data_IF_927503234104
#
_entry.id   IF_927503234104
#
_cell.length_a   1.000
_cell.length_b   1.000
_cell.length_c   1.000
_cell.angle_alpha   90.00
_cell.angle_beta   90.00
_cell.angle_gamma   90.00
#
_symmetry.space_group_name_H-M   'P 1'
#
loop_
_entity.id
_entity.type
_entity.pdbx_description
1 polymer ?
#
# COMPACT_ATOMS: atom_id res chain seq x y z
N UNK A 1 11.17 -38.22 12.64
CA UNK A 1 11.56 -39.05 14.21
C UNK A 1 12.24 -40.15 14.23
N UNK A 2 13.09 -40.65 14.55
CA UNK A 2 13.66 -41.71 14.92
C UNK A 2 14.82 -41.67 16.30
N UNK A 3 14.28 -42.76 17.57
CA UNK A 3 15.45 -43.24 18.21
C UNK A 3 16.91 -43.17 18.42
N UNK A 4 17.30 -42.69 19.10
CA UNK A 4 18.81 -42.20 19.25
C UNK A 4 19.73 -40.70 19.59
N UNK A 5 18.34 -39.77 19.80
CA UNK A 5 18.66 -38.49 20.02
C UNK A 5 19.32 -37.92 18.49
N UNK A 6 18.99 -36.63 18.18
CA UNK A 6 17.74 -35.68 18.81
C UNK A 6 17.22 -35.53 17.21
N UNK A 7 17.25 -36.03 16.24
CA UNK A 7 16.49 -35.30 14.95
C UNK A 7 15.94 -36.52 13.65
N UNK A 8 14.99 -37.07 13.58
CA UNK A 8 14.36 -37.95 12.84
C UNK A 8 14.27 -37.05 11.28
N UNK A 9 15.88 -36.65 10.58
CA UNK A 9 14.99 -36.40 9.22
C UNK A 9 14.43 -37.64 7.92
N UNK A 10 12.80 -37.05 7.67
CA UNK A 10 12.10 -37.88 7.09
C UNK A 10 11.96 -37.04 5.69
N UNK A 11 12.92 -36.14 5.44
CA UNK A 11 12.66 -35.28 4.14
C UNK A 11 13.43 -36.24 3.08
N UNK A 12 13.91 -37.15 3.20
CA UNK A 12 14.35 -37.62 2.26
C UNK A 12 14.46 -39.39 2.16
N UNK A 13 13.26 -39.99 2.63
CA UNK A 13 13.09 -40.79 3.33
C UNK A 13 11.59 -41.11 2.31
N UNK A 14 11.44 -42.74 1.40
CA UNK A 14 10.57 -43.34 0.42
C UNK A 14 8.96 -43.35 1.67
N UNK A 15 8.47 -42.48 1.53
CA UNK A 15 6.82 -43.01 1.46
C UNK A 15 6.05 -44.15 1.05
N UNK A 16 5.51 -45.27 1.60
CA UNK A 16 4.20 -45.55 1.31
C UNK A 16 2.62 -44.97 1.12
N UNK A 17 2.39 -44.83 -0.26
CA UNK A 17 1.41 -43.57 -0.44
C UNK A 17 -0.37 -44.68 -0.32
N UNK A 18 -1.54 -44.18 -0.09
CA UNK A 18 -2.73 -44.64 0.00
C UNK A 18 -3.04 -44.76 -1.20
N UNK A 19 -3.00 -43.44 -2.12
CA UNK A 19 -3.03 -43.45 -3.58
C UNK A 19 -2.36 -42.64 -4.30
N UNK A 20 -2.24 -43.24 -5.33
CA UNK A 20 -1.57 -42.05 -6.87
C UNK A 20 -1.99 -40.71 -6.99
N UNK A 21 -3.28 -40.29 -7.33
CA UNK A 21 -3.93 -39.48 -7.96
C UNK A 21 -5.27 -39.40 -6.89
N UNK A 22 -5.60 -38.36 -7.60
CA UNK A 22 -7.00 -37.38 -6.54
C UNK A 22 -7.54 -37.22 -7.06
N UNK A 23 -8.66 -36.65 -7.43
CA UNK A 23 -9.56 -36.03 -8.24
C UNK A 23 -10.66 -35.12 -7.74
N UNK A 24 -11.10 -33.85 -7.15
CA UNK A 24 -11.69 -32.99 -6.73
C UNK A 24 -12.65 -32.51 -7.67
N UNK A 25 -13.88 -32.82 -7.54
CA UNK A 25 -14.88 -31.95 -8.24
C UNK A 25 -16.08 -31.61 -7.20
N UNK A 26 -17.38 -30.87 -7.46
CA UNK A 26 -18.26 -30.43 -7.04
C UNK A 26 -19.42 -31.82 -6.19
N UNK A 27 -18.89 -32.39 -6.91
CA UNK A 27 -19.70 -33.99 -6.46
C UNK A 27 -18.84 -34.38 -5.36
N UNK A 28 -17.21 -34.60 -5.30
CA UNK A 28 -16.51 -34.94 -4.40
C UNK A 28 -15.53 -33.64 -3.78
N UNK A 29 -16.32 -32.79 -3.16
CA UNK A 29 -15.70 -31.89 -2.27
C UNK A 29 -14.49 -31.99 -1.43
N UNK A 30 -14.17 -33.06 -1.07
CA UNK A 30 -13.12 -33.24 -0.33
C UNK A 30 -12.48 -34.44 -0.26
N UNK A 31 -10.91 -34.72 -0.14
CA UNK A 31 -10.76 -36.04 0.13
C UNK A 31 -9.26 -36.05 0.50
N UNK A 32 -8.68 -37.12 0.50
CA UNK A 32 -7.31 -36.77 1.88
C UNK A 32 -5.85 -38.14 0.41
N UNK A 33 -4.62 -37.70 0.90
CA UNK A 33 -4.03 -38.68 0.45
C UNK A 33 -3.18 -38.94 1.78
N UNK A 34 -2.99 -39.91 2.26
CA UNK A 34 -2.32 -40.31 3.29
C UNK A 34 -0.91 -41.26 3.06
N UNK A 35 0.25 -40.48 3.82
CA UNK A 35 1.57 -41.12 3.45
C UNK A 35 2.20 -41.77 4.79
N UNK A 36 2.39 -43.00 4.66
CA UNK A 36 3.08 -43.93 5.39
C UNK A 36 4.36 -44.26 5.71
N UNK A 37 5.46 -43.83 6.56
CA UNK A 37 6.98 -44.47 6.86
C UNK A 37 6.67 -45.15 7.93
N UNK A 38 7.59 -46.52 7.75
CA UNK A 38 7.68 -47.70 8.47
C UNK A 38 9.60 -47.78 8.89
N UNK A 39 9.93 -47.67 9.91
CA UNK A 39 10.87 -47.76 10.29
C UNK A 39 11.54 -48.93 10.38
N UNK A 40 12.42 -48.81 9.74
CA UNK A 40 13.13 -50.58 9.80
C UNK A 40 13.77 -50.75 11.06
N UNK A 41 13.22 -52.07 11.43
CA UNK A 41 13.57 -52.78 12.81
C UNK A 41 13.13 -52.28 13.94
N UNK A 42 11.79 -51.19 13.97
CA UNK A 42 10.98 -51.10 14.72
C UNK A 42 9.72 -51.12 14.60
N UNK A 43 8.63 -51.10 15.47
CA UNK A 43 7.39 -51.27 15.10
C UNK A 43 6.90 -49.53 15.10
N UNK A 44 7.84 -48.74 15.16
CA UNK A 44 7.34 -47.48 15.38
C UNK A 44 6.80 -46.67 13.25
N UNK A 45 5.51 -45.72 13.80
CA UNK A 45 5.03 -45.42 11.93
C UNK A 45 5.31 -44.08 12.06
N UNK A 46 5.41 -43.62 10.99
CA UNK A 46 5.18 -42.09 11.03
C UNK A 46 3.89 -42.20 9.67
N UNK A 47 2.49 -41.35 10.18
CA UNK A 47 1.95 -41.08 9.05
C UNK A 47 1.61 -39.51 9.13
N UNK A 48 0.76 -39.00 7.79
CA UNK A 48 0.85 -37.61 7.43
C UNK A 48 -0.10 -38.05 6.43
N UNK A 49 -1.20 -37.30 6.84
CA UNK A 49 -2.36 -37.14 5.72
C UNK A 49 -2.60 -35.76 5.62
N UNK A 50 -2.66 -35.50 3.98
CA UNK A 50 -3.44 -34.22 3.65
C UNK A 50 -4.54 -34.17 2.99
N UNK A 51 -5.25 -33.08 3.63
CA UNK A 51 -6.28 -32.98 3.33
C UNK A 51 -6.91 -32.26 2.19
N UNK A 52 -7.49 -32.37 1.32
CA UNK A 52 -8.26 -31.19 0.31
C UNK A 52 -9.62 -31.41 -0.26
N UNK A 53 -9.83 -29.65 -0.41
CA UNK A 53 -11.31 -29.57 -0.80
C UNK A 53 -11.35 -28.39 -1.94
N UNK A 54 -12.10 -29.46 -2.80
CA UNK A 54 -12.29 -28.36 -4.31
C UNK A 54 -12.45 -26.76 -4.57
N UNK A 55 -12.79 -26.27 -3.11
CA UNK A 55 -13.34 -24.74 -3.27
C UNK A 55 -12.06 -24.05 -2.42
N UNK A 56 -10.36 -24.45 -1.99
CA UNK A 56 -9.90 -24.30 -1.15
C UNK A 56 -8.48 -24.35 -1.72
N UNK A 57 -7.75 -23.08 -1.44
CA UNK A 57 -6.35 -23.17 -1.33
C UNK A 57 -5.95 -23.86 -0.20
N UNK A 58 -6.74 -24.15 1.20
CA UNK A 58 -6.48 -24.60 2.62
C UNK A 58 -6.17 -26.05 2.46
N UNK A 59 -5.17 -26.89 2.53
CA UNK A 59 -4.77 -27.83 2.57
C UNK A 59 -4.29 -28.28 3.78
N UNK A 60 -5.04 -29.21 4.61
CA UNK A 60 -4.78 -29.72 6.11
C UNK A 60 -4.10 -30.55 6.01
N UNK A 61 -3.19 -30.67 6.78
CA UNK A 61 -2.36 -31.42 7.35
C UNK A 61 -2.20 -32.23 9.02
N UNK A 62 -2.03 -33.65 8.72
CA UNK A 62 -2.14 -33.92 10.11
C UNK A 62 -1.38 -35.46 10.23
N UNK A 63 -0.47 -35.09 11.31
CA UNK A 63 0.53 -36.15 11.38
C UNK A 63 0.51 -37.05 12.29
N UNK A 64 0.12 -38.27 12.84
CA UNK A 64 0.22 -39.47 13.34
C UNK A 64 1.85 -40.26 13.87
N UNK A 65 2.07 -40.16 14.82
CA UNK A 65 2.82 -40.75 15.61
C UNK A 65 2.55 -41.95 16.23
N UNK A 66 2.94 -43.29 15.68
CA UNK A 66 2.13 -44.60 16.20
C UNK A 66 3.75 -45.31 16.37
N UNK A 67 3.77 -46.18 17.72
CA UNK A 67 4.91 -47.02 17.98
C UNK A 67 6.03 -46.01 18.51
N UNK A 68 5.88 -44.49 19.25
CA UNK A 68 7.17 -44.48 20.03
C UNK A 68 6.49 -43.74 21.33
N UNK A 69 7.74 -43.62 21.50
CA UNK A 69 8.06 -43.13 23.22
C UNK A 69 6.65 -42.28 23.74
N UNK A 70 5.99 -41.84 24.72
CA UNK A 70 5.65 -40.73 24.94
C UNK A 70 6.29 -39.69 26.16
N UNK A 71 6.68 -38.97 24.72
CA UNK A 71 7.35 -37.68 25.15
C UNK A 71 6.94 -36.81 24.31
N UNK A 72 7.37 -35.86 24.73
CA UNK A 72 7.22 -34.39 23.75
C UNK A 72 8.48 -34.37 23.03
N UNK A 73 7.67 -34.46 21.52
CA UNK A 73 8.00 -34.14 20.13
C UNK A 73 8.48 -32.37 19.57
N UNK A 74 9.51 -32.16 18.92
CA UNK A 74 9.36 -31.18 18.00
C UNK A 74 9.07 -31.41 16.41
N UNK A 75 8.48 -30.93 15.52
CA UNK A 75 8.22 -31.46 14.19
C UNK A 75 9.02 -29.95 14.08
N UNK A 76 10.26 -30.22 12.69
CA UNK A 76 10.68 -29.23 11.86
C UNK A 76 9.98 -29.64 10.55
N UNK A 77 9.35 -28.56 10.17
CA UNK A 77 8.66 -28.47 8.80
C UNK A 77 9.32 -27.21 7.96
N UNK A 78 9.47 -27.27 6.77
CA UNK A 78 10.03 -26.68 5.68
C UNK A 78 8.89 -26.43 4.36
N UNK A 79 8.65 -25.02 4.47
CA UNK A 79 8.05 -24.37 3.22
C UNK A 79 8.77 -24.34 2.03
N UNK A 80 9.80 -25.27 1.70
CA UNK A 80 10.40 -25.25 0.65
C UNK A 80 11.34 -23.82 0.45
N UNK A 81 11.58 -23.95 -1.05
CA UNK A 81 12.62 -22.67 -1.68
C UNK A 81 11.89 -21.77 -1.72
N UNK A 82 10.61 -21.68 -1.78
CA UNK A 82 9.64 -20.83 -1.89
C UNK A 82 8.34 -20.88 -2.85
N UNK A 83 7.89 -19.77 -3.80
CA UNK A 83 7.24 -19.67 -4.78
C UNK A 83 7.62 -19.52 -6.30
N UNK A 84 7.43 -20.10 -7.15
CA UNK A 84 8.52 -20.08 -8.21
C UNK A 84 7.54 -19.06 -9.17
N UNK A 85 8.00 -18.17 -9.90
CA UNK A 85 7.87 -16.86 -10.35
C UNK A 85 7.09 -17.36 -11.53
N UNK A 86 6.13 -16.87 -12.16
CA UNK A 86 5.35 -16.84 -13.53
C UNK A 86 5.08 -15.05 -14.14
N UNK A 87 5.91 -14.61 -13.02
CA UNK A 87 5.42 -12.78 -14.07
C UNK A 87 6.31 -12.91 -15.31
N UNK A 88 5.93 -11.60 -16.12
CA UNK A 88 6.98 -10.92 -16.92
C UNK A 88 8.41 -10.54 -16.88
N UNK A 89 8.82 -10.29 -15.38
CA UNK A 89 9.99 -9.68 -14.96
C UNK A 89 10.47 -10.83 -13.42
N UNK A 90 10.77 -11.58 -13.27
CA UNK A 90 11.10 -12.62 -12.89
C UNK A 90 11.95 -12.26 -11.59
N UNK A 91 12.96 -11.27 -11.73
CA UNK A 91 13.91 -10.56 -11.04
C UNK A 91 13.15 -9.44 -9.94
N UNK A 92 11.88 -8.62 -10.60
CA UNK A 92 11.48 -7.71 -10.34
C UNK A 92 10.16 -8.86 -8.92
N UNK A 93 10.02 -9.63 -9.41
CA UNK A 93 9.07 -10.40 -8.57
C UNK A 93 9.94 -11.12 -7.50
N UNK A 94 11.05 -11.45 -7.73
CA UNK A 94 11.73 -12.53 -6.73
C UNK A 94 12.26 -11.40 -6.01
N UNK A 95 12.00 -9.94 -6.19
CA UNK A 95 12.63 -8.75 -5.34
C UNK A 95 11.42 -8.52 -3.59
N UNK A 96 10.37 -8.87 -4.34
CA UNK A 96 9.34 -8.57 -3.25
C UNK A 96 8.92 -9.74 -2.57
N UNK A 97 9.57 -11.15 -2.50
CA UNK A 97 9.72 -12.48 -1.82
C UNK A 97 9.89 -11.18 -0.29
N UNK A 98 9.03 -12.04 0.14
CA UNK A 98 8.80 -11.90 1.92
C UNK A 98 8.14 -12.61 2.55
N UNK A 99 9.42 -13.16 3.96
CA UNK A 99 9.15 -14.13 5.07
C UNK A 99 8.22 -12.59 6.09
N UNK A 100 6.98 -13.25 6.49
CA UNK A 100 5.69 -12.63 7.02
C UNK A 100 5.40 -13.48 8.26
N UNK A 101 5.53 -13.20 9.31
CA UNK A 101 5.22 -14.00 10.45
C UNK A 101 4.28 -13.06 11.71
N UNK A 102 3.20 -13.66 12.35
CA UNK A 102 2.51 -13.23 13.04
C UNK A 102 3.08 -14.12 14.41
N UNK A 103 3.15 -13.11 15.27
CA UNK A 103 3.28 -14.18 16.65
C UNK A 103 2.71 -13.26 17.84
N UNK A 104 2.39 -14.07 18.78
CA UNK A 104 1.60 -14.08 20.04
C UNK A 104 2.39 -12.67 21.03
N UNK A 105 2.97 -12.38 20.69
CA UNK A 105 3.70 -10.85 21.35
C UNK A 105 4.30 -10.08 20.65
N UNK A 106 4.49 -10.20 18.74
CA UNK A 106 4.45 -9.19 18.09
C UNK A 106 3.58 -9.49 17.01
N UNK A 107 3.14 -8.25 16.79
CA UNK A 107 2.25 -8.19 15.32
C UNK A 107 3.17 -8.49 14.09
N UNK A 108 2.76 -8.34 13.31
CA UNK A 108 3.32 -9.11 11.64
C UNK A 108 4.20 -8.54 11.62
N UNK A 109 5.51 -9.55 11.32
CA UNK A 109 6.94 -9.10 11.28
C UNK A 109 7.15 -9.28 9.86
N UNK A 110 8.06 -8.92 9.08
CA UNK A 110 8.62 -8.90 7.75
C UNK A 110 9.81 -8.95 7.16
N UNK A 111 10.39 -9.94 7.29
CA UNK A 111 11.62 -10.04 6.51
C UNK A 111 12.09 -10.16 5.23
N UNK A 112 12.83 -9.27 4.15
CA UNK A 112 12.69 -9.23 2.98
C UNK A 112 13.96 -10.16 2.71
N UNK A 113 13.52 -10.93 1.48
CA UNK A 113 14.60 -11.68 1.20
C UNK A 113 15.66 -10.88 0.20
N UNK A 114 15.33 -9.72 -0.22
CA UNK A 114 16.36 -8.53 -0.75
C UNK A 114 17.63 -8.44 0.10
N UNK A 115 17.38 -8.64 1.63
CA UNK A 115 18.28 -8.28 2.35
C UNK A 115 18.93 -9.20 3.22
N UNK A 116 19.19 -10.41 2.76
CA UNK A 116 19.36 -11.61 3.06
C UNK A 116 20.57 -11.97 1.92
N UNK A 117 21.69 -12.64 3.22
CA UNK A 117 22.64 -12.79 1.95
C UNK A 117 22.81 -14.28 1.79
N UNK A 118 23.39 -15.26 0.75
CA UNK A 118 23.80 -16.24 0.28
C UNK A 118 24.46 -17.25 2.20
N UNK A 119 24.00 -18.58 2.70
CA UNK A 119 24.27 -18.80 3.69
C UNK A 119 23.81 -18.12 5.16
N UNK A 120 22.91 -17.26 5.13
CA UNK A 120 23.02 -16.07 6.42
C UNK A 120 21.50 -17.61 6.76
N UNK A 121 21.48 -17.56 8.12
CA UNK A 121 20.50 -17.55 8.98
C UNK A 121 19.79 -16.32 9.85
N UNK A 122 18.37 -16.28 9.26
CA UNK A 122 17.67 -14.81 10.20
C UNK A 122 16.44 -15.43 11.04
N UNK A 123 16.60 -15.65 12.48
CA UNK A 123 15.81 -15.97 12.73
C UNK A 123 14.60 -15.11 12.89
N UNK A 124 13.21 -16.08 12.69
CA UNK A 124 12.32 -14.70 13.25
C UNK A 124 11.94 -14.14 14.29
N UNK A 125 11.67 -13.07 15.18
CA UNK A 125 11.71 -12.13 16.29
C UNK A 125 9.82 -12.64 16.33
N UNK A 126 9.89 -12.84 18.20
CA UNK A 126 8.56 -13.42 18.37
C UNK A 126 8.04 -14.07 18.36
N UNK A 127 8.40 -15.53 18.36
CA UNK A 127 7.35 -16.85 18.59
C UNK A 127 6.60 -16.84 19.70
N UNK A 128 5.97 -17.71 20.45
CA UNK A 128 5.23 -18.55 19.39
C UNK A 128 4.49 -17.96 18.13
N UNK A 129 4.21 -18.68 17.02
CA UNK A 129 4.05 -17.83 15.63
C UNK A 129 2.70 -18.59 15.29
N UNK A 130 1.42 -18.08 15.09
CA UNK A 130 0.17 -18.40 14.26
C UNK A 130 0.26 -18.68 12.94
N UNK A 131 1.11 -17.91 12.58
CA UNK A 131 1.68 -18.43 11.24
C UNK A 131 2.77 -17.89 10.57
N UNK A 132 3.15 -18.84 9.81
CA UNK A 132 4.77 -18.23 9.36
C UNK A 132 4.28 -18.42 7.42
N UNK A 133 4.67 -17.61 6.76
CA UNK A 133 4.37 -17.68 5.14
C UNK A 133 5.45 -16.75 4.60
N UNK A 134 5.61 -17.83 3.31
CA UNK A 134 6.37 -16.89 2.38
C UNK A 134 5.12 -15.90 1.12
N UNK A 135 5.53 -14.80 0.82
CA UNK A 135 4.68 -14.02 -0.09
C UNK A 135 5.23 -13.84 -1.10
N UNK A 136 4.91 -13.81 -2.50
CA UNK A 136 5.42 -13.04 -3.59
C UNK A 136 5.10 -11.71 -3.76
N UNK A 137 5.10 -11.49 -5.11
CA UNK A 137 3.90 -10.15 -5.21
C UNK A 137 2.28 -10.13 -5.70
N UNK A 138 1.58 -11.63 -5.35
CA UNK A 138 0.32 -12.04 -5.95
C UNK A 138 -0.34 -13.14 -4.95
N UNK A 139 1.05 -13.98 -4.49
CA UNK A 139 0.97 -15.44 -3.86
C UNK A 139 1.58 -15.58 -2.70
N UNK A 140 0.64 -16.53 -1.93
CA UNK A 140 1.24 -16.36 -0.77
C UNK A 140 1.16 -18.08 -0.45
N UNK A 141 2.29 -19.03 0.30
CA UNK A 141 2.79 -19.92 0.59
C UNK A 141 3.12 -20.02 2.08
N UNK A 142 1.50 -20.27 3.11
CA UNK A 142 1.76 -20.23 4.28
C UNK A 142 1.65 -21.63 5.46
N UNK A 143 2.30 -21.47 6.71
CA UNK A 143 1.83 -22.57 7.52
C UNK A 143 1.24 -21.86 8.61
N UNK A 144 -0.67 -22.53 8.71
CA UNK A 144 -0.57 -21.83 9.80
C UNK A 144 -1.48 -23.17 10.81
N UNK A 145 -1.39 -22.20 12.08
CA UNK A 145 -1.61 -23.28 13.11
C UNK A 145 -3.21 -23.43 13.47
N UNK A 146 -3.66 -24.32 14.09
CA UNK A 146 -4.98 -24.70 14.45
C UNK A 146 -5.21 -23.02 15.40
N UNK A 147 -6.08 -23.07 15.71
CA UNK A 147 -6.82 -21.91 16.64
C UNK A 147 -6.41 -22.04 18.26
N UNK A 148 -6.94 -23.69 18.37
CA UNK A 148 -7.05 -23.61 19.85
C UNK A 148 -5.99 -25.12 19.79
N UNK A 149 -4.73 -24.81 19.19
CA UNK A 149 -3.79 -25.56 19.72
C UNK A 149 -2.31 -25.25 19.30
N UNK A 150 -1.34 -25.85 19.42
CA UNK A 150 -0.11 -25.99 19.46
C UNK A 150 0.43 -24.60 18.60
N UNK A 151 1.09 -23.96 18.58
CA UNK A 151 1.70 -22.66 17.73
C UNK A 151 2.84 -23.31 17.24
N UNK A 152 3.59 -22.14 16.48
CA UNK A 152 5.06 -22.70 15.88
C UNK A 152 5.78 -22.09 16.89
N UNK A 153 6.84 -22.87 17.35
CA UNK A 153 7.86 -21.84 18.43
C UNK A 153 8.32 -21.82 17.58
N UNK A 154 9.13 -21.63 16.44
CA UNK A 154 10.28 -20.85 15.62
C UNK A 154 10.04 -20.74 14.63
N UNK A 155 10.64 -20.11 13.89
CA UNK A 155 10.78 -19.81 12.27
C UNK A 155 11.88 -19.07 12.19
N UNK A 156 12.64 -19.75 10.95
CA UNK A 156 14.58 -19.45 10.29
C UNK A 156 14.19 -19.19 8.87
N UNK A 157 14.92 -18.24 8.20
CA UNK A 157 14.62 -17.82 6.95
C UNK A 157 16.31 -18.38 6.50
N UNK A 158 16.62 -19.15 5.80
CA UNK A 158 17.96 -19.16 5.19
C UNK A 158 18.72 -19.13 3.83
N UNK A 159 19.08 -17.85 3.86
CA UNK A 159 19.67 -17.61 2.49
C UNK A 159 20.32 -18.58 1.63
N UNK A 160 19.53 -18.35 0.39
CA UNK A 160 19.88 -19.28 -0.66
C UNK A 160 21.16 -18.61 -2.18
N UNK A 161 22.04 -19.84 -1.55
CA UNK A 161 22.39 -18.98 -3.36
C UNK A 161 21.93 -18.01 -4.73
N UNK A 162 21.14 -18.66 -5.25
CA UNK A 162 20.16 -17.74 -5.80
C UNK A 162 19.39 -16.47 -5.25
N UNK A 163 19.24 -15.17 -6.18
CA UNK A 163 19.40 -14.00 -6.24
C UNK A 163 17.95 -14.01 -4.91
N UNK A 164 17.77 -12.98 -3.69
CA UNK A 164 16.33 -12.83 -3.08
C UNK A 164 15.55 -14.41 -2.83
N UNK A 165 16.35 -15.46 -2.44
CA UNK A 165 15.56 -16.73 -2.53
C UNK A 165 16.15 -16.68 -1.38
N UNK A 166 15.13 -17.78 -0.07
CA UNK A 166 15.42 -18.42 1.12
C UNK A 166 14.53 -19.47 1.11
N UNK A 167 14.97 -20.70 2.33
CA UNK A 167 14.28 -21.41 2.70
C UNK A 167 13.98 -21.39 4.08
N UNK A 168 12.35 -21.43 4.37
CA UNK A 168 11.85 -21.45 5.55
C UNK A 168 11.83 -22.53 6.36
N UNK A 169 12.15 -22.50 7.37
CA UNK A 169 12.16 -23.59 8.46
C UNK A 169 11.24 -23.22 9.65
N UNK A 170 10.13 -23.81 10.00
CA UNK A 170 9.50 -23.61 11.35
C UNK A 170 9.23 -25.46 12.02
N UNK A 171 9.15 -24.52 13.32
CA UNK A 171 9.11 -26.00 14.33
C UNK A 171 7.46 -26.03 15.16
N UNK A 172 7.12 -27.43 14.91
CA UNK A 172 5.81 -27.48 15.77
C UNK A 172 6.13 -28.01 16.73
N UNK A 173 5.58 -28.01 18.05
CA UNK A 173 5.40 -29.01 19.43
C UNK A 173 4.54 -29.64 19.64
N UNK A 174 4.75 -31.04 19.19
CA UNK A 174 4.00 -32.39 19.85
C UNK A 174 4.16 -32.60 20.79
N UNK A 175 2.77 -32.36 21.99
CA UNK A 175 2.95 -32.54 23.18
C UNK A 175 2.80 -33.92 23.56
N UNK A 176 3.72 -34.61 24.81
CA UNK A 176 3.04 -35.87 25.50
C UNK A 176 1.51 -36.47 25.42
N UNK A 177 1.24 -37.19 24.93
CA UNK A 177 0.02 -38.17 24.56
C UNK A 177 -0.79 -37.72 23.73
N UNK A 178 -0.48 -36.45 22.88
CA UNK A 178 -1.34 -35.74 21.93
C UNK A 178 -1.24 -36.79 20.71
N UNK A 179 -0.15 -37.85 20.60
CA UNK A 179 -0.21 -38.88 19.47
C UNK A 179 0.29 -38.27 18.01
N UNK A 180 0.08 -37.05 18.40
CA UNK A 180 0.43 -36.40 16.37
C UNK A 180 0.04 -34.73 16.76
N UNK A 181 0.39 -34.06 15.36
CA UNK A 181 0.29 -32.31 15.34
C UNK A 181 -0.44 -32.66 14.10
N UNK A 182 -1.45 -31.14 13.65
CA UNK A 182 -2.37 -31.24 13.39
C UNK A 182 -1.75 -29.48 12.99
N UNK A 183 -1.65 -29.12 11.57
CA UNK A 183 -1.08 -27.66 10.87
C UNK A 183 -2.27 -28.00 9.45
N UNK A 184 -2.67 -26.06 9.08
CA UNK A 184 -3.01 -25.93 7.46
C UNK A 184 -1.64 -25.18 6.56
N UNK A 185 -1.84 -25.61 5.71
CA UNK A 185 -0.83 -25.18 4.71
C UNK A 185 -1.94 -24.68 3.53
N UNK A 186 -1.75 -23.37 3.36
CA UNK A 186 -2.45 -22.02 2.49
C UNK A 186 -1.35 -21.86 1.17
N UNK A 187 -1.96 -22.24 0.30
CA UNK A 187 -1.01 -22.35 -1.33
C UNK A 187 -1.93 -21.75 -2.42
N UNK A 188 -1.93 -20.31 -2.08
CA UNK A 188 -2.77 -19.52 -3.14
C UNK A 188 -2.85 -17.94 -3.23
N UNK A 189 -3.93 -17.63 -3.79
CA UNK A 189 -3.83 -15.93 -4.22
C UNK A 189 -3.65 -15.39 -2.93
N UNK A 190 -3.38 -13.85 -3.04
CA UNK A 190 -3.50 -13.14 -1.80
C UNK A 190 -5.03 -12.14 -2.35
N UNK A 191 -6.08 -12.63 -1.61
CA UNK A 191 -7.31 -12.19 -1.93
C UNK A 191 -7.74 -12.32 -0.22
N UNK A 192 -7.70 -10.95 -0.10
CA UNK A 192 -8.34 -10.36 0.92
C UNK A 192 -9.77 -11.38 1.84
N UNK A 193 -11.00 -11.28 1.04
CA UNK A 193 -11.84 -11.92 1.37
C UNK A 193 -11.52 -13.45 1.92
N UNK A 194 -10.73 -14.23 1.15
CA UNK A 194 -10.38 -15.42 1.69
C UNK A 194 -9.10 -15.87 2.78
N UNK A 195 -8.21 -14.73 3.01
CA UNK A 195 -7.37 -14.81 3.92
C UNK A 195 -7.95 -14.23 5.55
N UNK A 196 -9.16 -13.26 5.45
CA UNK A 196 -10.18 -12.85 6.54
C UNK A 196 -11.03 -14.01 6.76
N UNK A 197 -11.53 -15.54 5.94
CA UNK A 197 -12.02 -16.37 6.39
C UNK A 197 -10.94 -17.57 6.78
N UNK A 198 -9.80 -17.12 7.17
CA UNK A 198 -9.05 -18.30 7.83
C UNK A 198 -8.51 -17.97 9.24
N UNK A 199 -8.93 -16.82 9.66
CA UNK A 199 -8.78 -16.31 11.01
C UNK A 199 -7.48 -15.49 11.45
N UNK A 200 -7.05 -15.60 12.84
CA UNK A 200 -5.92 -15.08 13.13
C UNK A 200 -4.78 -13.97 12.71
N UNK A 201 -5.68 -13.37 12.29
CA UNK A 201 -5.35 -12.47 11.44
C UNK A 201 -4.56 -12.39 10.26
N UNK A 202 -4.32 -13.72 9.73
CA UNK A 202 -4.16 -14.02 8.19
C UNK A 202 -3.84 -12.77 7.28
N UNK A 203 -5.32 -12.11 7.34
CA UNK A 203 -5.15 -10.50 6.12
C UNK A 203 -4.53 -10.12 6.12
N UNK A 204 -3.20 -9.87 7.28
CA UNK A 204 -2.29 -8.98 7.96
C UNK A 204 -0.92 -9.25 7.25
N UNK A 205 -0.76 -10.74 6.58
CA UNK A 205 0.35 -11.33 5.34
C UNK A 205 0.79 -10.38 4.39
N UNK A 206 -0.45 -9.64 3.85
CA UNK A 206 -0.31 -8.38 3.12
C UNK A 206 0.20 -6.80 3.94
N UNK A 207 1.08 -6.41 4.26
CA UNK A 207 1.37 -5.13 5.21
C UNK A 207 0.92 -4.41 3.87
N UNK A 208 -0.11 -3.89 4.00
CA UNK A 208 -0.66 -2.00 3.36
C UNK A 208 0.00 -1.21 3.68
N UNK A 209 1.31 -0.73 3.50
CA UNK A 209 2.01 -0.39 3.37
C UNK A 209 3.30 -0.37 4.97
N UNK A 210 3.47 1.09 5.45
CA UNK A 210 4.33 1.29 6.51
C UNK A 210 3.49 1.02 7.34
N UNK A 211 4.47 0.66 8.98
CA UNK A 211 3.69 0.21 10.53
C UNK A 211 2.68 1.27 10.66
N UNK A 212 3.36 2.79 10.76
CA UNK A 212 2.47 4.07 11.07
C UNK A 212 1.52 4.30 10.19
N UNK A 213 1.33 4.10 8.99
CA UNK A 213 0.40 4.39 7.89
C UNK A 213 -1.01 2.76 8.12
N UNK A 214 -0.43 1.76 8.52
CA UNK A 214 -1.43 0.65 8.84
C UNK A 214 -3.09 0.87 9.42
N UNK A 215 -2.91 1.60 10.57
CA UNK A 215 -4.06 2.31 11.16
C UNK A 215 -5.13 3.06 10.54
N UNK A 216 -4.79 3.70 9.51
CA UNK A 216 -5.51 4.69 8.40
C UNK A 216 -5.57 3.65 7.03
N UNK A 217 -4.62 2.90 6.23
CA UNK A 217 -4.79 2.45 5.40
C UNK A 217 -5.59 0.61 5.78
N UNK A 218 -5.62 0.31 6.84
CA UNK A 218 -6.54 -1.30 7.02
C UNK A 218 -7.71 -0.85 6.73
N UNK A 219 -8.65 0.28 6.97
CA UNK A 219 -9.91 0.10 7.01
C UNK A 219 -10.31 1.07 6.12
N UNK A 220 -9.48 1.83 5.19
CA UNK A 220 -9.73 2.58 3.77
C UNK A 220 -9.58 1.08 2.88
N UNK A 221 -8.93 0.09 3.21
CA UNK A 221 -8.97 -0.46 2.06
C UNK A 221 -10.12 -1.77 2.52
N UNK A 222 -10.13 -2.09 3.45
CA UNK A 222 -11.27 -2.76 4.06
C UNK A 222 -12.95 -1.87 3.35
N UNK A 223 -12.84 -0.74 3.49
CA UNK A 223 -14.34 -0.12 2.53
C UNK A 223 -13.95 0.28 1.27
N UNK A 224 -12.67 0.19 0.75
CA UNK A 224 -12.60 0.05 -1.21
C UNK A 224 -12.87 -0.55 -1.54
N UNK A 225 -12.06 -2.04 -1.45
CA UNK A 225 -12.24 -3.22 -2.01
C UNK A 225 -13.64 -3.65 -2.18
N UNK A 226 -14.28 -3.98 -1.15
CA UNK A 226 -15.48 -4.46 -1.24
C UNK A 226 -16.18 -3.18 -2.33
N UNK A 227 -16.51 -2.09 -2.09
CA UNK A 227 -17.02 -1.14 -3.83
C UNK A 227 -16.83 -1.19 -4.72
N UNK A 228 -14.89 -1.75 -4.85
CA UNK A 228 -14.40 -1.88 -5.92
C UNK A 228 -15.29 -3.06 -6.90
N UNK A 229 -14.83 -4.40 -5.90
CA UNK A 229 -15.50 -5.37 -6.60
C UNK A 229 -17.12 -5.50 -6.49
N UNK A 230 -17.87 -4.79 -5.69
CA UNK A 230 -19.43 -4.57 -5.66
C UNK A 230 -19.83 -3.71 -7.36
N UNK A 231 -18.90 -2.77 -7.50
CA UNK A 231 -19.16 -2.27 -8.67
C UNK A 231 -18.90 -3.00 -10.06
N UNK A 232 -18.02 -3.36 -9.79
CA UNK A 232 -17.67 -4.29 -10.83
C UNK A 232 -18.37 -5.61 -11.52
N UNK A 233 -18.89 -6.38 -10.01
CA UNK A 233 -19.51 -7.58 -10.27
C UNK A 233 -21.54 -6.67 -10.56
N UNK A 234 -21.47 -5.68 -9.81
CA UNK A 234 -23.12 -5.44 -10.03
C UNK A 234 -23.50 -5.11 -11.41
N UNK A 235 -22.45 -3.87 -11.98
CA UNK A 235 -22.24 -3.07 -13.54
C UNK A 235 -21.84 -4.15 -14.37
N UNK A 236 -21.54 -5.19 -14.41
CA UNK A 236 -20.65 -5.78 -15.10
C UNK A 236 -19.59 -5.20 -16.32
N UNK A 237 -18.84 -3.79 -15.23
CA UNK A 237 -17.89 -3.16 -15.90
C UNK A 237 -16.77 -3.51 -15.71
N UNK A 238 -15.73 -3.67 -17.03
CA UNK A 238 -14.34 -3.47 -16.38
C UNK A 238 -13.46 -3.06 -15.55
N UNK A 239 -12.65 -3.43 -14.96
CA UNK A 239 -12.02 -2.66 -13.82
C UNK A 239 -11.29 -1.08 -14.02
N UNK A 240 -11.24 -1.02 -14.95
CA UNK A 240 -10.92 0.28 -15.89
C UNK A 240 -11.99 1.40 -15.85
N UNK A 241 -13.02 0.76 -16.30
CA UNK A 241 -14.37 1.77 -16.09
C UNK A 241 -14.56 2.12 -14.96
N UNK A 242 -15.12 0.83 -14.06
CA UNK A 242 -15.01 1.01 -12.40
C UNK A 242 -13.83 2.19 -11.30
N UNK A 243 -12.81 1.83 -11.99
CA UNK A 243 -11.62 2.84 -11.37
C UNK A 243 -11.76 4.40 -12.19
N UNK A 244 -12.44 4.62 -12.94
CA UNK A 244 -12.89 5.97 -13.26
C UNK A 244 -14.49 6.17 -12.22
N UNK A 245 -15.44 5.81 -12.62
CA UNK A 245 -16.36 5.60 -11.86
C UNK A 245 -15.78 5.66 -10.50
N UNK A 246 -15.24 5.07 -9.61
CA UNK A 246 -14.70 5.70 -8.29
C UNK A 246 -13.58 6.63 -8.32
N UNK A 247 -12.82 7.25 -9.06
CA UNK A 247 -12.29 8.39 -8.77
C UNK A 247 -13.31 9.71 -9.27
N UNK A 248 -14.47 9.67 -9.92
CA UNK A 248 -15.27 10.43 -9.94
C UNK A 248 -16.49 10.54 -8.37
N UNK A 249 -16.77 9.24 -8.19
CA UNK A 249 -17.43 9.02 -7.00
C UNK A 249 -16.34 9.58 -5.35
N UNK A 250 -15.32 9.43 -5.66
CA UNK A 250 -14.67 9.57 -4.34
C UNK A 250 -14.22 11.25 -4.79
N UNK A 251 -14.46 12.33 -5.44
CA UNK A 251 -14.39 13.47 -5.70
C UNK A 251 -15.93 13.66 -5.39
N UNK A 252 -16.57 13.48 -5.33
CA UNK A 252 -18.29 13.98 -4.99
C UNK A 252 -18.65 13.76 -3.68
N UNK A 253 -17.90 12.60 -2.57
CA UNK A 253 -18.28 11.92 -1.65
C UNK A 253 -17.20 12.77 -0.96
N UNK A 254 -15.84 13.35 -1.30
CA UNK A 254 -14.61 14.26 -0.63
C UNK A 254 -15.22 15.85 -0.60
N UNK A 255 -16.33 16.35 -1.87
CA UNK A 255 -16.28 17.19 -2.14
C UNK A 255 -16.98 18.51 -1.07
N UNK A 256 -17.21 18.31 0.31
CA UNK A 256 -17.70 19.26 0.95
C UNK A 256 -16.22 19.14 1.81
N UNK A 257 -15.19 18.00 2.30
CA UNK A 257 -14.18 18.64 2.46
C UNK A 257 -13.33 19.52 1.69
N UNK A 258 -12.84 19.17 0.20
CA UNK A 258 -12.26 19.76 -0.45
C UNK A 258 -12.74 21.24 -0.89
N UNK A 259 -14.30 21.23 -0.55
CA UNK A 259 -14.79 22.76 -1.02
C UNK A 259 -13.99 23.64 1.00
N UNK A 260 -13.97 23.05 1.90
CA UNK A 260 -14.25 23.75 3.11
C UNK A 260 -12.14 23.94 3.17
N UNK A 261 -11.35 23.03 2.43
CA UNK A 261 -10.39 23.19 2.49
C UNK A 261 -9.70 24.08 1.32
N UNK A 262 -10.26 24.33 0.62
CA UNK A 262 -9.98 25.40 -0.25
C UNK A 262 -10.44 26.30 0.01
N UNK A 263 -11.59 26.89 0.99
CA UNK A 263 -12.04 28.16 1.04
C UNK A 263 -10.79 28.66 2.22
N UNK A 264 -10.65 27.83 3.22
CA UNK A 264 -9.32 27.86 3.94
C UNK A 264 -7.85 28.61 3.25
N UNK A 265 -7.23 27.96 2.29
CA UNK A 265 -6.47 28.25 1.66
C UNK A 265 -6.91 29.76 0.73
N UNK A 266 -7.78 30.34 0.35
CA UNK A 266 -8.39 31.39 -0.23
C UNK A 266 -8.04 32.47 1.42
N UNK A 267 -8.37 32.04 2.33
CA UNK A 267 -8.00 33.25 3.66
C UNK A 267 -6.41 33.42 3.42
N UNK A 268 -5.75 31.93 3.51
CA UNK A 268 -4.23 32.49 3.50
C UNK A 268 -3.88 32.80 2.52
N UNK A 269 -4.40 33.18 1.50
CA UNK A 269 -3.83 34.10 0.29
C UNK A 269 -4.12 35.27 0.40
N UNK A 270 -5.06 35.81 1.00
CA UNK A 270 -5.39 36.96 1.82
C UNK A 270 -4.58 37.49 3.00
N UNK A 271 -4.02 37.10 3.46
CA UNK A 271 -2.81 37.42 4.75
C UNK A 271 -1.45 37.16 4.09
N UNK A 272 -1.23 36.91 2.90
CA UNK A 272 0.23 36.49 1.88
C UNK A 272 0.73 38.22 1.76
N UNK A 273 0.45 38.41 1.34
CA UNK A 273 0.72 40.15 1.12
C UNK A 273 1.40 40.41 2.61
N UNK A 274 0.65 40.76 3.29
CA UNK A 274 0.65 41.39 4.70
C UNK A 274 2.10 40.50 5.33
N UNK A 275 1.64 39.58 5.07
CA UNK A 275 3.11 38.41 5.52
C UNK A 275 4.34 38.56 4.68
N UNK A 276 4.03 39.17 3.67
CA UNK A 276 5.28 39.81 2.22
C UNK A 276 5.91 40.93 3.38
N UNK A 277 5.01 41.92 3.44
CA UNK A 277 5.72 43.42 4.54
C UNK A 277 6.21 42.69 5.39
N UNK A 278 5.77 41.95 6.19
CA UNK A 278 6.17 41.70 7.82
C UNK A 278 7.67 41.59 7.16
N UNK A 279 7.83 40.53 6.48
CA UNK A 279 9.23 40.02 5.96
C UNK A 279 9.68 40.64 5.75
N UNK A 280 9.89 41.65 4.76
CA UNK A 280 10.79 42.68 4.55
C UNK A 280 11.24 43.56 5.58
N UNK A 281 10.20 44.13 6.59
CA UNK A 281 10.04 44.93 7.47
C UNK A 281 11.09 44.04 8.63
N UNK A 282 11.42 42.78 8.75
CA UNK A 282 11.77 42.58 9.63
C UNK A 282 12.98 41.26 9.63
N UNK A 283 13.59 41.72 8.12
CA UNK A 283 14.50 40.60 7.77
C UNK A 283 15.50 40.12 8.78
N UNK A 284 16.10 41.41 9.39
CA UNK A 284 17.67 41.17 10.22
C UNK A 284 17.16 40.60 11.91
N UNK A 285 15.77 40.31 11.86
CA UNK A 285 14.84 39.75 13.14
C UNK A 285 14.04 38.89 13.50
N UNK A 286 14.37 37.42 13.08
CA UNK A 286 13.96 36.26 13.22
C UNK A 286 12.75 35.94 14.13
N UNK A 287 13.16 36.10 14.96
CA UNK A 287 12.37 35.82 16.21
C UNK A 287 10.97 36.74 16.02
N UNK A 288 11.13 38.40 15.91
CA UNK A 288 10.33 39.16 15.97
C UNK A 288 9.59 38.71 14.69
N UNK A 289 9.83 38.60 13.67
CA UNK A 289 9.44 38.37 11.82
C UNK A 289 7.74 37.04 12.27
N UNK A 290 8.76 35.97 13.21
CA UNK A 290 7.69 34.92 13.28
C UNK A 290 7.17 34.94 14.33
N UNK A 291 7.32 36.44 15.46
CA UNK A 291 5.87 36.65 16.69
C UNK A 291 4.47 37.47 15.84
N UNK A 292 4.96 38.32 14.70
CA UNK A 292 4.17 39.59 14.18
C UNK A 292 3.11 38.77 13.22
N UNK A 293 4.15 37.79 12.48
CA UNK A 293 3.46 36.52 11.57
C UNK A 293 2.14 36.16 12.04
N UNK A 294 2.53 35.11 13.09
CA UNK A 294 1.22 34.80 14.24
C UNK A 294 0.35 35.49 14.76
N UNK A 295 0.59 36.69 15.06
CA UNK A 295 0.01 37.49 15.70
C UNK A 295 -1.15 38.04 14.49
N UNK A 296 -0.91 38.40 12.80
CA UNK A 296 -1.71 38.41 11.58
C UNK A 296 -2.45 37.46 11.32
N UNK A 297 -1.85 36.26 11.86
CA UNK A 297 -2.69 34.90 11.28
C UNK A 297 -3.58 34.43 12.52
N UNK A 298 -3.42 34.93 13.51
CA UNK A 298 -4.69 34.84 14.74
C UNK A 298 -5.64 36.35 14.42
N UNK A 299 -5.20 37.53 14.70
CA UNK A 299 -6.53 38.51 13.87
C UNK A 299 -6.81 38.74 12.43
N UNK A 300 -6.45 38.20 11.90
CA UNK A 300 -7.25 37.55 10.76
C UNK A 300 -7.74 36.02 10.48
N UNK A 301 -7.75 35.52 11.78
CA UNK A 301 -8.45 34.34 11.93
C UNK A 301 -8.13 33.25 10.97
N UNK A 302 -6.86 33.10 10.21
CA UNK A 302 -6.35 32.33 9.35
C UNK A 302 -5.53 31.05 10.25
N UNK A 303 -5.62 29.92 10.22
CA UNK A 303 -5.01 28.82 10.73
C UNK A 303 -4.11 28.73 9.52
N UNK A 304 -2.50 28.82 9.77
CA UNK A 304 -1.65 28.37 8.48
C UNK A 304 -1.20 26.91 8.47
N UNK A 305 -1.60 26.09 8.84
CA UNK A 305 -1.64 24.75 8.78
C UNK A 305 -2.72 24.16 7.96
N UNK A 306 -4.07 24.69 7.64
CA UNK A 306 -4.95 24.70 6.54
C UNK A 306 -4.52 25.16 5.48
N UNK A 307 -3.50 25.70 5.10
CA UNK A 307 -3.02 25.95 4.06
C UNK A 307 -2.36 24.19 3.21
N UNK A 308 -2.05 23.65 4.09
CA UNK A 308 -1.48 22.49 3.33
C UNK A 308 -2.65 21.14 3.62
N UNK A 309 -3.64 21.59 4.21
CA UNK A 309 -4.58 20.43 4.23
C UNK A 309 -5.04 19.94 2.68
N UNK A 310 -5.22 20.79 1.82
CA UNK A 310 -5.82 20.20 0.32
C UNK A 310 -4.68 19.27 -0.07
N UNK A 311 -3.74 19.26 0.15
CA UNK A 311 -2.78 18.39 -0.42
C UNK A 311 -2.81 17.21 0.78
N UNK A 312 -2.53 17.23 1.70
CA UNK A 312 -3.14 16.14 2.96
C UNK A 312 -4.19 15.11 2.29
N UNK A 313 -4.95 15.79 2.37
CA UNK A 313 -6.61 14.73 1.76
C UNK A 313 -5.94 13.71 0.92
N UNK A 314 -5.64 13.88 -0.48
CA UNK A 314 -5.69 12.77 -0.92
C UNK A 314 -4.60 12.05 -0.77
N UNK A 315 -3.69 12.11 0.40
CA UNK A 315 -2.81 11.50 0.80
C UNK A 315 -3.08 10.18 0.56
N UNK A 316 -3.97 9.85 2.18
CA UNK A 316 -4.39 8.56 2.87
C UNK A 316 -4.86 8.04 1.35
N UNK A 317 -5.25 8.54 0.45
CA UNK A 317 -6.57 7.54 -0.29
C UNK A 317 -5.16 7.43 -1.87
N UNK A 318 -4.30 8.47 -2.08
CA UNK A 318 -3.00 7.44 -2.41
C UNK A 318 -2.16 6.02 -2.24
N UNK A 319 -2.31 6.35 -0.94
CA UNK A 319 -1.50 4.71 -0.10
C UNK A 319 -2.42 3.93 -0.65
N UNK A 320 -3.73 3.88 -0.06
CA UNK A 320 -4.68 3.09 0.16
C UNK A 320 -4.93 2.23 -1.73
N UNK A 321 -4.93 3.05 -2.57
CA UNK A 321 -4.88 2.43 -3.77
C UNK A 321 -3.91 2.04 -4.52
N UNK A 322 -2.37 2.29 -4.06
CA UNK A 322 -1.12 2.38 -4.67
C UNK A 322 -1.15 0.79 -3.54
N UNK A 323 -1.22 0.61 -2.83
CA UNK A 323 -1.58 -0.70 -2.17
C UNK A 323 -2.14 -1.94 -2.54
N UNK A 324 -3.77 -1.69 -2.73
CA UNK A 324 -4.30 -2.36 -3.60
C UNK A 324 -3.92 -2.37 -5.13
N UNK A 325 -3.60 -1.70 -5.29
CA UNK A 325 -3.21 -2.07 -7.19
C UNK A 325 -1.69 -2.58 -6.98
N UNK A 326 -1.04 -3.13 -6.02
CA UNK A 326 0.36 -3.37 -6.03
C UNK A 326 0.61 -4.83 -5.41
N UNK A 327 -0.75 -5.44 -4.51
CA UNK A 327 -1.43 -6.36 -3.71
C UNK A 327 -2.57 -7.08 -4.01
N UNK A 328 -3.07 -6.77 -5.09
CA UNK A 328 -4.96 -7.29 -4.88
C UNK A 328 -4.51 -7.80 -6.49
N UNK A 329 -4.80 -9.24 -6.25
CA UNK A 329 -4.91 -10.12 -7.88
C UNK A 329 -5.97 -9.92 -8.58
N UNK A 330 -6.94 -9.08 -8.17
CA UNK A 330 -8.30 -8.53 -9.36
C UNK A 330 -8.16 -7.99 -10.28
N UNK A 331 -6.49 -7.02 -9.86
CA UNK A 331 -6.23 -6.00 -11.06
C UNK A 331 -5.13 -6.53 -12.00
N UNK A 332 -4.81 -7.80 -11.80
CA UNK A 332 -3.79 -8.60 -12.36
C UNK A 332 -4.54 -9.16 -13.48
N UNK A 333 -3.85 -9.04 -14.78
CA UNK A 333 -4.10 -9.15 -15.74
C UNK A 333 -5.84 -8.75 -16.29
N UNK A 334 -5.35 -7.37 -15.83
CA UNK A 334 -7.25 -6.47 -16.11
C UNK A 334 -6.86 -5.65 -17.68
N UNK A 335 -6.83 -6.26 -18.05
CA UNK A 335 -6.85 -5.14 -19.64
C UNK A 335 -7.93 -3.86 -19.87
N UNK A 336 -7.75 -2.85 -19.84
CA UNK A 336 -8.27 -1.62 -20.40
C UNK A 336 -7.86 -0.84 -21.27
N UNK A 337 -8.58 -0.47 -22.70
CA UNK A 337 -8.35 0.31 -23.38
C UNK A 337 -6.89 -0.23 -24.50
N UNK A 338 -6.02 0.92 -24.03
CA UNK A 338 -4.40 0.13 -24.67
C UNK A 338 -3.52 -0.53 -23.26
N UNK A 339 -3.87 -0.76 -22.22
CA UNK A 339 -3.33 -1.22 -20.99
C UNK A 339 -3.91 -2.39 -20.81
N UNK A 340 -3.02 -3.34 -21.50
CA UNK A 340 -2.28 -4.88 -21.22
C UNK A 340 -3.03 -5.34 -19.75
N UNK A 341 -2.81 -4.88 -19.11
CA UNK A 341 -2.72 -4.65 -17.33
C UNK A 341 -2.31 -3.40 -16.62
N UNK A 342 -3.66 -3.67 -15.71
CA UNK A 342 -3.73 -2.38 -14.80
C UNK A 342 -2.88 -2.55 -13.46
N UNK A 343 -2.00 -3.76 -13.17
CA UNK A 343 -1.33 -3.46 -12.16
C UNK A 343 -0.02 -3.51 -12.43
N UNK A 344 0.35 -3.56 -14.00
CA UNK A 344 1.40 -2.85 -14.63
C UNK A 344 1.48 -1.72 -14.96
N UNK A 345 2.68 -1.44 -15.19
CA UNK A 345 3.15 0.33 -15.65
C UNK A 345 2.58 -0.07 -17.42
N UNK A 346 1.82 1.83 -17.64
CA UNK A 346 1.93 1.47 -19.03
C UNK A 346 2.59 1.66 -20.02
N UNK A 347 2.44 0.11 -21.07
CA UNK A 347 3.63 0.40 -21.66
C UNK A 347 4.32 1.01 -23.04
N UNK A 348 3.29 2.65 -23.02
CA UNK A 348 3.41 3.27 -24.13
C UNK A 348 3.38 4.71 -23.54
N UNK A 349 3.54 4.60 -21.71
CA UNK A 349 3.37 5.70 -21.26
C UNK A 349 2.73 7.14 -21.73
N UNK A 350 1.75 6.42 -22.38
CA UNK A 350 0.20 8.02 -22.36
C UNK A 350 -0.39 7.91 -21.27
N UNK A 351 -0.89 7.19 -20.09
CA UNK A 351 -1.45 7.81 -19.02
C UNK A 351 -0.34 8.52 -18.00
N UNK A 352 0.22 7.89 -17.59
CA UNK A 352 1.38 8.95 -16.78
C UNK A 352 1.18 10.45 -17.82
N UNK A 353 1.13 10.24 -18.73
CA UNK A 353 1.71 12.13 -19.32
C UNK A 353 0.48 12.67 -19.49
N UNK A 354 -1.12 12.00 -19.40
CA UNK A 354 -2.15 12.47 -19.51
C UNK A 354 -2.38 13.06 -17.93
N UNK A 355 -1.99 12.02 -17.19
CA UNK A 355 -1.77 12.24 -16.03
C UNK A 355 -1.56 14.10 -15.52
N UNK A 356 -0.25 13.80 -15.80
CA UNK A 356 0.99 14.59 -15.74
C UNK A 356 0.39 16.49 -16.36
N UNK A 357 -0.01 16.04 -16.98
CA UNK A 357 -1.34 17.50 -18.12
C UNK A 357 -2.30 17.65 -17.29
N UNK A 358 -3.34 16.52 -16.87
CA UNK A 358 -4.03 16.91 -16.22
C UNK A 358 -4.12 17.65 -14.59
N UNK A 359 -2.87 17.35 -14.40
CA UNK A 359 -2.14 17.63 -12.76
C UNK A 359 -1.78 19.50 -13.14
N UNK A 360 -0.92 19.15 -13.90
CA UNK A 360 -0.82 20.67 -14.73
C UNK A 360 -1.75 21.60 -14.99
N UNK A 361 -2.96 21.00 -15.89
CA UNK A 361 -4.43 22.19 -16.49
C UNK A 361 -4.94 22.15 -14.18
N UNK A 362 -5.15 21.45 -13.46
CA UNK A 362 -5.99 21.87 -11.99
C UNK A 362 -4.85 22.89 -11.94
N UNK A 363 -3.44 22.86 -11.89
CA UNK A 363 -2.64 23.84 -10.86
C UNK A 363 -2.93 24.99 -12.09
N UNK A 364 -2.73 24.92 -12.88
CA UNK A 364 -2.93 25.96 -13.89
C UNK A 364 -4.42 26.90 -13.37
N UNK A 365 -5.25 26.21 -13.92
CA UNK A 365 -6.64 27.11 -13.24
C UNK A 365 -6.58 27.51 -11.93
N UNK A 366 -6.01 26.63 -10.99
CA UNK A 366 -6.09 27.31 -9.62
C UNK A 366 -5.38 28.01 -9.36
N UNK A 367 -4.55 28.34 -9.72
CA UNK A 367 -2.78 29.59 -9.17
C UNK A 367 -3.84 30.89 -10.59
N UNK A 368 -4.45 30.29 -12.08
CA UNK A 368 -5.14 31.30 -12.82
C UNK A 368 -5.60 32.69 -11.94
N UNK A 369 -4.96 34.11 -12.05
CA UNK A 369 -4.72 35.34 -11.47
C UNK A 369 -4.34 34.98 -10.07
N UNK A 370 -3.52 34.29 -9.37
CA UNK A 370 -2.16 34.86 -8.66
C UNK A 370 -0.83 35.73 -8.53
N UNK A 371 -0.79 36.69 -8.21
CA UNK A 371 0.44 37.12 -8.47
C UNK A 371 1.34 36.02 -7.79
N UNK A 372 2.57 35.30 -8.99
CA UNK A 372 3.18 34.25 -8.71
C UNK A 372 4.86 35.49 -7.92
N UNK A 373 4.53 36.00 -6.62
CA UNK A 373 5.53 36.95 -5.73
C UNK A 373 6.58 36.10 -5.74
N UNK A 374 7.05 34.60 -5.94
CA UNK A 374 7.67 33.79 -4.98
C UNK A 374 8.33 32.96 -6.49
N UNK A 375 9.48 32.91 -6.93
CA UNK A 375 10.11 32.06 -7.69
C UNK A 375 10.33 30.32 -7.55
N UNK A 376 9.91 30.41 -6.14
CA UNK A 376 9.97 28.57 -5.45
C UNK A 376 7.95 28.08 -5.98
N UNK A 377 7.23 29.04 -5.92
CA UNK A 377 6.01 28.49 -6.43
C UNK A 377 5.67 28.16 -8.02
N UNK A 378 6.53 28.82 -8.80
CA UNK A 378 6.65 29.05 -10.03
C UNK A 378 7.27 27.43 -10.45
N UNK A 379 8.16 27.29 -10.08
CA UNK A 379 9.21 25.80 -10.06
C UNK A 379 7.94 25.07 -9.50
N UNK A 380 7.35 24.55 -8.46
CA UNK A 380 6.62 23.77 -7.83
C UNK A 380 5.46 23.88 -8.91
N UNK A 381 4.94 24.77 -9.55
CA UNK A 381 3.93 24.88 -10.92
C UNK A 381 4.19 23.99 -12.16
N UNK A 382 5.31 24.27 -12.69
CA UNK A 382 5.87 23.83 -13.66
C UNK A 382 6.88 22.08 -13.44
N UNK A 383 7.49 22.14 -12.63
CA UNK A 383 8.32 21.15 -12.07
C UNK A 383 7.57 20.34 -11.44
N UNK A 384 6.69 20.32 -10.88
CA UNK A 384 6.10 19.17 -9.54
C UNK A 384 5.46 18.02 -11.13
N UNK A 385 4.86 18.61 -11.23
CA UNK A 385 3.90 17.94 -12.75
C UNK A 385 4.73 17.22 -13.68
N UNK A 386 5.76 17.58 -14.14
CA UNK A 386 6.77 16.61 -14.78
C UNK A 386 7.32 15.83 -14.00
N UNK A 387 7.73 16.32 -12.58
CA UNK A 387 8.50 14.85 -12.14
C UNK A 387 7.65 14.09 -11.48
N UNK A 388 6.56 14.55 -10.86
CA UNK A 388 5.12 13.40 -11.10
C UNK A 388 5.02 12.71 -12.08
N UNK A 389 5.21 12.97 -13.37
CA UNK A 389 5.05 12.08 -14.37
C UNK A 389 5.79 11.14 -14.49
N UNK A 390 7.28 11.64 -14.46
CA UNK A 390 8.40 10.63 -14.31
C UNK A 390 8.10 9.45 -13.34
N UNK A 391 7.84 9.85 -12.37
CA UNK A 391 7.86 9.24 -10.55
C UNK A 391 6.68 8.02 -11.27
N UNK A 392 5.00 8.81 -11.50
CA UNK A 392 4.32 7.43 -11.71
C UNK A 392 4.41 6.87 -13.17
N UNK A 393 5.44 7.00 -14.11
CA UNK A 393 5.45 6.14 -15.09
C UNK A 393 6.19 5.08 -15.06
N UNK A 394 6.60 4.53 -13.42
CA UNK A 394 6.96 3.29 -12.97
C UNK A 394 6.10 2.54 -12.45
N UNK A 395 4.70 3.51 -12.34
CA UNK A 395 3.79 2.74 -11.31
C UNK A 395 3.00 1.95 -12.47
N UNK A 396 1.83 1.39 -11.36
CA UNK A 396 0.97 0.49 -11.84
C UNK A 396 0.05 1.78 -12.60
N UNK A 397 -0.74 0.77 -13.97
CA UNK A 397 -1.09 2.24 -15.07
C UNK A 397 -2.99 2.44 -14.20
N UNK A 398 -3.28 1.37 -13.52
CA UNK A 398 -4.80 1.21 -13.06
C UNK A 398 -4.54 2.45 -11.88
N UNK A 399 -3.11 2.66 -11.42
CA UNK A 399 -3.34 4.07 -10.07
C UNK A 399 -3.00 4.94 -11.47
N UNK A 400 -2.32 5.54 -12.22
CA UNK A 400 -2.25 6.42 -13.33
C UNK A 400 -3.56 6.95 -13.49
N UNK A 401 -4.68 6.11 -14.00
CA UNK A 401 -5.60 5.84 -14.37
C UNK A 401 -7.06 6.62 -13.68
N UNK A 402 -6.74 6.11 -12.36
CA UNK A 402 -7.35 6.59 -11.49
C UNK A 402 -7.41 8.06 -11.10
N UNK A 403 -5.93 8.61 -10.78
CA UNK A 403 -5.48 10.33 -10.80
C UNK A 403 -5.97 10.81 -11.74
N UNK A 404 -5.77 10.37 -12.70
CA UNK A 404 -6.24 11.26 -13.85
C UNK A 404 -7.88 11.67 -14.63
N UNK A 405 -8.59 10.59 -13.83
CA UNK A 405 -9.91 10.62 -13.36
C UNK A 405 -10.00 11.43 -12.60
N UNK A 406 -9.68 11.39 -11.26
CA UNK A 406 -9.57 12.15 -10.15
C UNK A 406 -9.19 13.61 -10.59
N UNK A 407 -8.33 13.83 -11.19
CA UNK A 407 -7.79 15.13 -11.60
C UNK A 407 -9.10 15.66 -12.43
N UNK A 408 -9.29 15.04 -13.99
CA UNK A 408 -10.61 16.18 -14.95
C UNK A 408 -11.78 16.03 -13.83
N UNK A 409 -12.31 15.02 -12.76
CA UNK A 409 -13.18 15.64 -12.28
C UNK A 409 -13.48 16.48 -10.97
N UNK A 410 -12.05 17.35 -10.88
CA UNK A 410 -12.16 18.31 -10.03
C UNK A 410 -11.90 19.41 -10.27
N UNK A 411 -11.85 19.38 -11.86
CA UNK A 411 -11.96 20.65 -12.69
C UNK A 411 -13.02 21.61 -12.66
N UNK A 412 -14.22 20.73 -12.63
CA UNK A 412 -15.90 21.60 -12.21
C UNK A 412 -15.35 22.57 -10.92
N UNK A 413 -15.10 21.23 -10.27
CA UNK A 413 -14.70 22.29 -8.32
C UNK A 413 -13.69 23.80 -8.53
N UNK A 414 -12.95 23.25 -9.53
CA UNK A 414 -11.71 24.04 -9.63
C UNK A 414 -11.55 25.45 -9.99
N UNK A 415 -12.63 25.75 -11.22
CA UNK A 415 -13.24 26.16 -11.93
C UNK A 415 -14.20 27.43 -11.17
N UNK A 416 -15.06 26.49 -10.46
CA UNK A 416 -16.00 27.45 -9.12
C UNK A 416 -15.22 28.07 -8.46
N UNK A 417 -14.32 27.67 -7.60
CA UNK A 417 -13.50 28.02 -7.31
C UNK A 417 -12.79 29.47 -7.33
N UNK A 418 -12.34 29.01 -8.72
CA UNK A 418 -11.17 30.63 -9.31
C UNK A 418 -12.24 31.31 -9.67
N UNK A 419 -13.29 31.39 -9.61
CA UNK A 419 -14.63 32.50 -9.93
C UNK A 419 -14.82 33.22 -8.74
N UNK A 420 -15.06 31.98 -8.10
CA UNK A 420 -14.76 32.75 -5.96
C UNK A 420 -13.94 33.42 -6.08
N UNK A 421 -12.67 32.98 -6.04
CA UNK A 421 -11.28 34.19 -5.77
C UNK A 421 -10.86 35.23 -6.57
N UNK A 422 -11.76 35.01 -7.62
CA UNK A 422 -12.10 36.53 -8.74
C UNK A 422 -12.85 37.26 -8.03
N UNK A 423 -14.33 36.86 -7.55
CA UNK A 423 -14.94 37.74 -6.87
C UNK A 423 -14.61 38.26 -5.62
N UNK A 424 -13.83 37.51 -5.11
CA UNK A 424 -12.93 37.92 -3.18
C UNK A 424 -11.70 38.85 -3.96
N UNK A 425 -11.46 39.46 -5.17
CA UNK A 425 -10.71 40.17 -5.07
C UNK A 425 -8.93 40.07 -4.80
N UNK A 426 -8.77 38.84 -4.52
CA UNK A 426 -7.54 38.18 -3.96
C UNK A 426 -6.70 38.06 -5.53
N UNK A 427 -5.22 38.66 -5.31
CA UNK A 427 -4.79 38.74 -5.98
C UNK A 427 -4.74 39.73 -7.16
N UNK A 428 -5.49 40.81 -6.81
CA UNK A 428 -5.69 42.04 -8.20
C UNK A 428 -4.75 43.33 -7.30
N UNK A 429 -3.21 43.51 -8.37
CA UNK A 429 -2.79 44.77 -7.33
C UNK A 429 -3.80 45.90 -7.43
N UNK A 430 -3.81 46.79 -6.19
CA UNK A 430 -4.49 47.82 -6.30
C UNK A 430 -3.63 49.03 -6.75
N UNK A 431 -4.27 48.63 -8.59
CA UNK A 431 -3.72 49.67 -9.14
C UNK A 431 -4.31 50.75 -8.80
N UNK A 432 -3.84 51.66 -7.59
CA UNK A 432 -4.67 52.67 -7.23
C UNK A 432 -3.97 53.92 -6.25
N UNK A 433 -2.68 54.03 -6.06
CA UNK A 433 -2.42 54.66 -5.45
C UNK A 433 -0.75 55.37 -6.23
N UNK A 434 -0.66 55.05 -7.20
CA UNK A 434 0.40 56.13 -8.20
C UNK A 434 0.20 57.39 -9.15
N UNK A 435 -1.58 57.33 -9.37
CA UNK A 435 -2.04 58.37 -10.09
C UNK A 435 -2.07 59.77 -9.21
N UNK A 436 -2.67 59.24 -8.29
CA UNK A 436 -3.32 60.70 -7.44
C UNK A 436 -2.37 61.49 -6.46
N UNK A 437 -0.54 61.16 -6.85
CA UNK A 437 0.55 62.07 -6.26
C UNK A 437 1.45 62.50 -7.63
N UNK A 438 1.06 61.87 -8.82
CA UNK A 438 1.52 62.94 -10.64
C UNK A 438 0.91 63.72 -10.55
N UNK A 439 -0.91 64.42 -10.26
CA UNK A 439 -1.40 65.49 -9.94
C UNK A 439 -1.56 66.30 -9.45
N UNK A 440 -0.94 66.19 -8.54
CA UNK A 440 -0.14 67.13 -7.30
C UNK A 440 0.76 68.10 -7.64
N UNK A 441 1.98 67.22 -7.40
CA UNK A 441 2.97 67.53 -8.39
C UNK A 441 3.76 68.37 -9.68
N UNK A 442 2.60 68.77 -10.46
CA UNK A 442 2.47 69.15 -11.65
C UNK A 442 2.04 70.70 -11.92
N UNK A 443 1.09 70.99 -11.01
CA UNK A 443 0.47 72.58 -10.85
C UNK A 443 1.63 73.47 -10.08
N UNK A 444 2.93 72.87 -9.34
CA UNK A 444 3.38 73.85 -8.33
C UNK A 444 4.57 74.30 -8.71
N UNK A 445 5.01 74.11 -10.28
CA UNK A 445 6.46 74.42 -10.51
C UNK A 445 6.39 74.79 -11.88
N UNK A 446 5.43 76.21 -12.56
CA UNK A 446 5.33 76.67 -13.24
C UNK A 446 4.58 78.36 -12.86
N UNK A 447 5.00 78.92 -11.90
CA UNK A 447 5.15 80.07 -11.45
C UNK A 447 6.21 80.76 -10.94
N UNK A 448 7.23 80.69 -11.95
CA UNK A 448 8.78 81.00 -11.45
C UNK A 448 9.80 81.59 -12.36
N UNK A 449 9.18 82.56 -13.18
CA UNK A 449 10.65 82.46 -14.14
C UNK A 449 10.18 83.65 -15.46
N UNK A 450 10.15 84.86 -15.24
CA UNK A 450 10.45 86.18 -15.79
C UNK A 450 9.76 87.28 -15.48
N UNK A 451 10.97 88.62 -15.71
CA UNK A 451 10.64 89.83 -14.78
C UNK A 451 12.13 90.53 -15.41
N UNK A 452 12.27 90.43 -16.10
CA UNK A 452 13.41 91.33 -16.87
C UNK A 452 12.58 92.72 -18.03
#
# INVERSE_FOLDING_TARGET
>A
IAVGGDTVRVDNRAFSVSRRSLELSESTPRDSVEFTYEFPGSASRFVVTYSFRHDSYLVGVSGRLEGFEDRGYAVVTSLGSGIRSNEKNPDEDHSKFEMVTNGQESHVQVLKFKDMSAGEDHQAPGGPFHWVAVKSKYFVLAAVAPENGPMFGGAIAHGLPEEHAATIRTTLPVPAGSGGFKFSVYMGPQDYSRLNLIGQDFQDVNSFGYRWLQPVSRPLVAIVMPILVWLHTRLSLEYGWVLILFGVLMRVVLFPLYQKSMRAQIGQMRVQPIVQDIRERYKDEPQKMQQEMMRVYKEEGVNPLAGCLPMLVPMPVLFTLFFVFQGTIEFRGAPFLWLPDLSLRDPLFIIPVVMGASMFLLQWIGQRNMTIANSQMKVMMYAMPIFMTFLFANFPSGLNLYYTTSNLASLPQQLYLARERRAAGVGQEKVSSTESKKSSSSVSRKKGGRGG
#
